data_IF_334841002236
#
_entry.id   IF_334841002236
#
_cell.length_a   1.000
_cell.length_b   1.000
_cell.length_c   1.000
_cell.angle_alpha   90.00
_cell.angle_beta   90.00
_cell.angle_gamma   90.00
#
_symmetry.space_group_name_H-M   'P 1'
#
loop_
_entity.id
_entity.type
_entity.pdbx_description
1 polymer ?
#
# COMPACT_ATOMS: atom_id res chain seq x y z
N UNK A 1 -4.42 4.46 -6.29
CA UNK A 1 -4.39 5.24 -4.95
C UNK A 1 -6.10 4.52 -4.38
N UNK A 2 -5.85 4.30 -3.29
CA UNK A 2 -6.93 3.74 -2.11
C UNK A 2 -6.66 4.09 -0.98
N UNK A 3 -7.85 3.73 -0.05
CA UNK A 3 -8.10 5.12 1.29
C UNK A 3 -8.88 3.68 2.01
N UNK A 4 -8.09 3.66 3.80
CA UNK A 4 -8.28 2.85 4.35
C UNK A 4 -7.52 3.46 5.57
N UNK A 5 -7.85 2.97 6.96
CA UNK A 5 -7.68 3.22 8.17
C UNK A 5 -6.03 2.53 8.37
N UNK A 6 -5.15 2.58 8.38
CA UNK A 6 -3.70 1.04 7.94
C UNK A 6 -3.07 1.40 9.61
N UNK A 7 -3.58 1.93 10.40
CA UNK A 7 -2.53 2.20 11.35
C UNK A 7 -3.77 1.86 12.03
N UNK A 8 -5.10 1.57 12.40
CA UNK A 8 -6.24 1.17 13.59
C UNK A 8 -6.30 2.67 14.15
N UNK A 9 -6.56 3.95 13.71
CA UNK A 9 -6.59 5.27 14.56
C UNK A 9 -7.77 5.91 14.26
N UNK A 10 -8.43 5.19 13.76
CA UNK A 10 -9.69 5.25 13.01
C UNK A 10 -9.95 6.30 12.70
N UNK A 11 -8.84 6.98 11.53
CA UNK A 11 -8.80 7.95 10.57
C UNK A 11 -8.32 7.17 9.24
N UNK A 12 -9.11 7.44 8.21
CA UNK A 12 -8.67 7.38 6.98
C UNK A 12 -7.45 7.92 6.02
N UNK A 13 -6.55 7.08 5.85
CA UNK A 13 -5.25 7.14 5.61
C UNK A 13 -5.30 7.04 3.90
N UNK A 14 -4.07 7.45 3.25
CA UNK A 14 -4.09 7.35 1.85
C UNK A 14 -3.32 6.52 1.07
N UNK A 15 -2.95 5.40 0.52
CA UNK A 15 -1.78 4.80 -0.52
C UNK A 15 -1.92 5.15 -1.43
N UNK A 16 -0.92 5.35 -2.05
CA UNK A 16 -0.42 5.89 -3.88
C UNK A 16 0.20 4.97 -4.01
N UNK A 17 0.10 4.41 -5.29
CA UNK A 17 1.01 3.36 -6.20
C UNK A 17 1.80 4.70 -7.16
N UNK A 18 2.87 5.19 -7.43
CA UNK A 18 3.80 6.16 -8.43
C UNK A 18 5.09 6.00 -8.99
N UNK A 19 4.70 5.73 -10.29
CA UNK A 19 5.14 5.45 -11.45
C UNK A 19 6.57 6.15 -11.67
N UNK A 20 7.51 5.85 -11.32
CA UNK A 20 8.97 6.64 -11.58
C UNK A 20 9.74 6.45 -12.94
N UNK A 21 10.39 6.63 -13.27
CA UNK A 21 11.38 6.68 -14.34
C UNK A 21 12.53 6.71 -14.15
N UNK A 22 13.63 6.04 -14.07
CA UNK A 22 14.73 6.15 -13.83
C UNK A 22 15.41 5.25 -14.87
N UNK A 23 16.38 6.39 -15.53
CA UNK A 23 16.98 6.45 -16.63
C UNK A 23 15.63 5.33 -17.53
N UNK A 24 15.97 4.15 -18.04
CA UNK A 24 15.31 3.76 -18.66
C UNK A 24 14.73 2.42 -18.35
N UNK A 25 14.77 2.46 -16.80
CA UNK A 25 13.82 1.65 -16.39
C UNK A 25 12.53 2.55 -15.51
N UNK A 26 11.50 1.95 -15.51
CA UNK A 26 10.23 1.96 -14.99
C UNK A 26 10.27 1.32 -13.53
N UNK A 27 10.29 1.99 -12.44
CA UNK A 27 10.14 1.58 -11.14
C UNK A 27 8.31 1.74 -10.17
N UNK A 28 8.12 1.35 -10.00
CA UNK A 28 7.09 1.51 -8.89
C UNK A 28 7.14 1.45 -7.32
N UNK A 29 6.53 2.77 -6.71
CA UNK A 29 7.03 2.86 -5.70
C UNK A 29 5.60 2.90 -5.13
N UNK A 30 5.31 2.42 -3.91
CA UNK A 30 4.28 2.03 -3.21
C UNK A 30 4.21 2.96 -1.62
N UNK A 31 3.41 4.14 -1.62
CA UNK A 31 3.85 5.43 -0.40
C UNK A 31 2.51 5.08 0.42
N UNK A 32 2.48 4.91 1.69
CA UNK A 32 1.70 5.48 2.99
C UNK A 32 1.41 6.83 2.90
N UNK A 33 0.33 7.81 2.76
CA UNK A 33 0.69 8.96 3.68
C UNK A 33 -0.75 8.61 5.09
N UNK A 34 -0.11 8.85 6.02
CA UNK A 34 -1.09 8.41 7.46
C UNK A 34 -2.01 9.84 7.54
N UNK A 35 -2.87 9.73 7.73
CA UNK A 35 -3.69 11.22 8.01
C UNK A 35 -3.72 11.37 9.74
N UNK A 36 -3.64 12.58 10.08
CA UNK A 36 -3.44 13.26 11.34
C UNK A 36 -4.25 14.19 11.58
N UNK A 37 -5.57 14.08 11.12
CA UNK A 37 -6.72 14.53 11.55
C UNK A 37 -6.87 16.02 11.12
N UNK A 38 -6.51 16.31 9.74
CA UNK A 38 -7.18 17.45 8.52
C UNK A 38 -5.50 17.37 7.83
N UNK A 39 -4.40 16.70 8.18
CA UNK A 39 -3.61 17.01 7.70
C UNK A 39 -3.18 15.61 7.14
N UNK A 40 -1.88 15.46 6.86
CA UNK A 40 -1.23 14.20 5.80
C UNK A 40 0.32 13.93 6.33
N UNK A 41 0.69 13.18 7.23
CA UNK A 41 2.15 12.70 7.63
C UNK A 41 3.22 12.70 6.65
N UNK A 42 4.31 12.57 6.69
CA UNK A 42 5.23 12.02 5.68
C UNK A 42 5.00 10.83 5.20
N UNK A 43 5.21 10.74 3.40
CA UNK A 43 5.17 9.34 3.30
C UNK A 43 5.76 8.23 3.79
N UNK A 44 5.41 7.09 3.91
CA UNK A 44 5.99 6.13 4.24
C UNK A 44 6.18 5.11 2.97
N UNK A 45 7.37 4.62 2.76
CA UNK A 45 7.49 3.81 1.63
C UNK A 45 7.26 2.30 2.16
N UNK A 46 6.12 1.59 1.52
CA UNK A 46 5.52 -0.25 2.09
C UNK A 46 6.33 -1.14 1.47
N UNK A 47 6.41 -0.81 -0.41
CA UNK A 47 7.25 -1.21 -1.14
C UNK A 47 7.41 -0.52 -2.48
N UNK A 48 8.92 -0.93 -2.42
CA UNK A 48 10.00 -0.67 -3.69
C UNK A 48 9.98 -1.89 -4.77
N UNK A 49 8.57 -2.12 -4.92
CA UNK A 49 8.31 -2.83 -6.28
C UNK A 49 7.42 -2.85 -7.03
N UNK A 50 6.98 -3.21 -8.32
CA UNK A 50 5.66 -3.25 -9.07
C UNK A 50 4.81 -3.78 -8.88
N UNK A 51 4.00 -3.09 -7.70
CA UNK A 51 2.94 -3.76 -7.64
C UNK A 51 1.72 -2.85 -8.09
N UNK A 52 0.67 -3.28 -8.25
CA UNK A 52 -0.07 -3.02 -8.99
C UNK A 52 -1.67 -1.93 -8.59
N UNK A 53 -1.66 -2.99 -7.30
CA UNK A 53 -3.24 -2.80 -6.40
C UNK A 53 -3.12 -3.09 -5.06
N UNK A 54 -3.20 -2.20 -4.41
CA UNK A 54 -3.60 -2.24 -2.98
C UNK A 54 -4.91 -2.58 -2.57
N UNK A 55 -4.86 -3.17 -1.61
CA UNK A 55 -6.26 -3.41 -0.71
C UNK A 55 -6.45 -3.05 0.23
N UNK A 56 -6.90 -2.04 1.30
CA UNK A 56 -6.83 -1.99 2.82
C UNK A 56 -8.23 -3.39 3.08
N UNK A 57 -7.65 -4.35 3.69
CA UNK A 57 -8.75 -5.31 4.18
C UNK A 57 -8.36 -5.97 5.40
N UNK A 58 -9.17 -6.60 6.40
CA UNK A 58 -8.94 -7.17 7.65
C UNK A 58 -9.49 -8.33 7.11
N UNK A 59 -7.88 -9.05 6.77
CA UNK A 59 -8.27 -10.65 6.18
C UNK A 59 -8.00 -11.51 7.42
N UNK A 60 -7.63 -11.22 8.31
CA UNK A 60 -7.26 -12.32 10.30
C UNK A 60 -8.85 -11.93 10.92
N UNK A 61 -9.32 -11.46 10.42
CA UNK A 61 -10.50 -10.62 11.38
C UNK A 61 -10.04 -10.18 13.01
N UNK A 62 -8.90 -9.60 13.06
CA UNK A 62 -8.30 -9.01 14.17
C UNK A 62 -8.72 -7.89 14.25
N UNK A 63 -9.46 -6.95 13.57
CA UNK A 63 -9.82 -5.67 13.35
C UNK A 63 -8.32 -4.70 12.77
N UNK A 64 -7.36 -5.41 12.75
CA UNK A 64 -6.19 -4.44 12.07
C UNK A 64 -6.49 -4.43 10.44
N UNK A 65 -6.36 -3.57 10.01
CA UNK A 65 -6.45 -3.19 8.39
C UNK A 65 -5.09 -3.69 7.66
N UNK A 66 -5.28 -4.84 7.12
CA UNK A 66 -4.19 -5.27 6.03
C UNK A 66 -3.87 -5.02 4.87
N UNK A 67 -2.89 -5.01 4.11
CA UNK A 67 -2.83 -4.50 2.80
C UNK A 67 -2.23 -5.54 1.55
N UNK A 68 -3.39 -6.08 0.71
CA UNK A 68 -2.94 -7.18 -0.53
C UNK A 68 -1.85 -5.91 -1.38
N UNK A 69 -1.17 -6.40 -1.64
CA UNK A 69 -0.47 -5.64 -3.24
C UNK A 69 -0.84 -6.95 -4.07
N UNK A 70 -0.76 -6.73 -5.10
CA UNK A 70 -1.07 -7.13 -6.58
C UNK A 70 0.31 -6.86 -7.69
N UNK A 71 0.80 -8.05 -8.25
CA UNK A 71 1.97 -7.70 -9.01
C UNK A 71 1.48 -8.40 -10.30
N UNK A 72 1.62 -7.80 -11.58
CA UNK A 72 1.18 -8.33 -12.95
C UNK A 72 2.79 -7.91 -13.70
N UNK A 73 3.52 -9.41 -14.27
CA UNK A 73 4.89 -9.06 -14.98
C UNK A 73 3.89 -8.83 -16.37
N UNK A 74 4.80 -8.21 -17.37
CA UNK A 74 4.50 -8.58 -18.66
C UNK A 74 4.14 -9.50 -19.43
N UNK A 75 4.56 -10.95 -18.40
CA UNK A 75 4.53 -12.17 -19.33
C UNK A 75 3.44 -13.04 -18.97
N UNK A 76 2.13 -12.23 -18.43
CA UNK A 76 1.15 -12.26 -17.92
C UNK A 76 0.83 -14.28 -16.71
N UNK A 77 2.50 -13.63 -15.58
CA UNK A 77 2.35 -14.28 -14.11
C UNK A 77 1.84 -12.97 -13.58
N UNK A 78 0.97 -13.41 -12.24
CA UNK A 78 0.73 -12.49 -11.79
C UNK A 78 0.77 -13.25 -9.80
N UNK A 79 1.28 -11.98 -9.16
CA UNK A 79 1.34 -12.50 -7.49
C UNK A 79 1.08 -11.40 -6.69
N UNK A 80 -0.18 -12.29 -5.51
CA UNK A 80 -0.63 -11.42 -4.67
C UNK A 80 0.42 -11.84 -3.15
N UNK A 81 0.78 -10.48 -2.73
CA UNK A 81 1.88 -10.53 -1.90
C UNK A 81 0.35 -9.48 -0.67
N UNK A 82 0.45 -10.63 0.45
CA UNK A 82 -0.29 -9.93 2.06
C UNK A 82 0.98 -9.62 3.07
N UNK A 83 0.01 -8.43 2.93
CA UNK A 83 1.07 -7.78 3.89
C UNK A 83 0.06 -7.90 5.40
N UNK A 84 0.56 -8.53 6.32
CA UNK A 84 -0.04 -8.59 7.66
C UNK A 84 0.58 -7.29 9.15
N UNK A 85 -1.19 -6.52 8.88
CA UNK A 85 -0.52 -5.66 10.01
C UNK A 85 -0.83 -6.27 11.22
N UNK A 86 0.59 -5.95 12.47
CA UNK A 86 0.82 -6.51 13.53
C UNK A 86 -0.09 -5.54 14.30
N UNK A 87 -0.92 -5.72 15.41
CA UNK A 87 -0.75 -5.18 16.79
C UNK A 87 0.00 -4.66 17.34
N UNK A 88 0.50 -3.39 17.60
CA UNK A 88 1.40 -2.87 18.30
C UNK A 88 1.60 -3.84 20.18
#
# INVERSE_FOLDING_TARGET
MEVGDLNGDGLMDVVVSRVHRENSAIRKHTEWYPNLGGTFGAPIELANRDYLAIRPVDIDGGGDTDVVLSKSTSYGGGSLLWMENVPG
#
